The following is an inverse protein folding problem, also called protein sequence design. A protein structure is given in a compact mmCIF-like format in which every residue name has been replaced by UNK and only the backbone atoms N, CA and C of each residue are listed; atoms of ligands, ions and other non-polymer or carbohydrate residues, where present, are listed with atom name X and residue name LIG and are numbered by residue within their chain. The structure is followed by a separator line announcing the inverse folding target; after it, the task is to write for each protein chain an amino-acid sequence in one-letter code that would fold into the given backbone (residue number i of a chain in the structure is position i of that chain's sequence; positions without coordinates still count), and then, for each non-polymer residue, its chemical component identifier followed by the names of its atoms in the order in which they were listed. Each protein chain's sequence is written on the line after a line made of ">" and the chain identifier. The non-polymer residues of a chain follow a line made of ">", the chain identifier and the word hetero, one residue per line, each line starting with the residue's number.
data_IF_880321699261
#
_entry.id   IF_880321699261
#
_cell.length_a   1.000
_cell.length_b   1.000
_cell.length_c   1.000
_cell.angle_alpha   90.00
_cell.angle_beta   90.00
_cell.angle_gamma   90.00
#
_symmetry.space_group_name_H-M   'P 1'
#
loop_
_entity.id
_entity.type
_entity.pdbx_description
1 polymer ?
#
# COMPACT_ATOMS: atom_id res chain seq x y z
N UNK A 1 4.19 -21.44 28.27
CA UNK A 1 4.67 -20.36 27.42
C UNK A 1 4.71 -21.08 26.23
N UNK A 2 3.45 -20.34 25.08
CA UNK A 2 4.16 -20.27 23.79
C UNK A 2 5.55 -20.52 22.94
N UNK A 3 5.57 -21.43 22.08
CA UNK A 3 6.45 -21.21 21.35
C UNK A 3 6.87 -20.59 20.19
N UNK A 4 7.72 -20.31 20.26
CA UNK A 4 8.49 -18.63 19.12
C UNK A 4 7.90 -19.20 17.99
N UNK A 5 7.78 -20.65 17.51
CA UNK A 5 7.49 -21.57 16.32
C UNK A 5 5.94 -21.14 16.12
N UNK A 6 5.32 -21.66 17.55
CA UNK A 6 3.94 -21.23 17.52
C UNK A 6 3.46 -19.77 17.00
N UNK A 7 3.89 -18.85 18.01
CA UNK A 7 3.85 -17.90 17.61
C UNK A 7 3.86 -16.95 16.51
N UNK A 8 4.18 -17.28 15.40
CA UNK A 8 4.61 -16.98 14.31
C UNK A 8 3.97 -17.54 13.18
N UNK A 9 3.86 -18.82 13.40
CA UNK A 9 2.90 -19.63 12.26
C UNK A 9 1.33 -19.12 12.60
N UNK A 10 1.15 -19.35 14.05
CA UNK A 10 -0.31 -19.10 14.44
C UNK A 10 -0.68 -17.26 14.56
N UNK A 11 -0.07 -16.17 14.26
CA UNK A 11 0.15 -15.36 14.68
C UNK A 11 -1.57 -14.16 15.08
N UNK A 12 -2.30 -15.13 13.97
CA UNK A 12 -3.89 -14.68 14.09
C UNK A 12 -4.22 -15.43 15.36
N UNK A 13 -3.98 -16.26 16.50
CA UNK A 13 -4.58 -16.86 17.18
C UNK A 13 -4.28 -15.92 18.74
N UNK A 14 -3.39 -15.22 18.41
CA UNK A 14 -2.94 -14.49 19.53
C UNK A 14 -3.15 -12.77 19.20
N UNK A 15 -3.70 -12.36 20.35
CA UNK A 15 -3.93 -11.24 20.95
C UNK A 15 -3.23 -9.92 20.81
N UNK A 16 -3.29 -9.03 20.05
CA UNK A 16 -2.09 -7.76 20.39
C UNK A 16 -1.16 -7.49 21.85
N UNK A 17 -1.56 -8.26 22.62
CA UNK A 17 -1.00 -7.49 24.31
C UNK A 17 -0.58 -8.77 24.74
N UNK A 18 -1.24 -10.23 23.81
CA UNK A 18 -0.32 -11.09 24.38
C UNK A 18 1.18 -10.77 23.54
N UNK A 19 0.95 -11.06 22.34
CA UNK A 19 2.15 -10.55 21.25
C UNK A 19 3.30 -9.36 21.64
N UNK A 20 2.54 -8.70 22.58
CA UNK A 20 3.52 -7.67 22.87
C UNK A 20 4.27 -8.40 24.12
N UNK A 21 3.55 -9.05 24.62
CA UNK A 21 4.26 -9.62 26.19
C UNK A 21 5.59 -10.21 25.78
N UNK A 22 5.52 -11.42 24.35
CA UNK A 22 6.31 -12.22 24.59
C UNK A 22 7.13 -11.65 23.38
N UNK A 23 7.42 -10.77 22.84
CA UNK A 23 8.33 -9.49 22.43
C UNK A 23 8.62 -8.87 24.02
N UNK A 24 8.40 -8.37 25.03
CA UNK A 24 8.81 -8.51 26.39
C UNK A 24 9.70 -9.27 26.77
N UNK A 25 8.87 -10.32 26.55
CA UNK A 25 9.66 -11.75 27.14
C UNK A 25 10.89 -12.56 26.19
N UNK A 26 11.54 -11.17 24.78
CA UNK A 26 12.51 -11.87 24.70
C UNK A 26 11.94 -13.00 23.73
N UNK A 27 10.81 -13.58 23.56
CA UNK A 27 10.57 -14.67 22.83
C UNK A 27 10.47 -14.48 20.97
N UNK A 28 10.20 -13.57 20.89
CA UNK A 28 9.80 -13.03 19.53
C UNK A 28 10.32 -11.62 19.64
N UNK A 29 11.05 -11.18 17.83
CA UNK A 29 11.21 -9.99 17.76
C UNK A 29 9.93 -9.11 16.95
N UNK A 30 9.66 -7.92 16.58
CA UNK A 30 8.82 -6.83 15.53
C UNK A 30 9.34 -7.72 14.58
N UNK A 31 10.94 -7.77 14.10
CA UNK A 31 11.41 -7.98 12.66
C UNK A 31 10.86 -9.34 12.41
N UNK A 32 11.05 -10.44 13.40
CA UNK A 32 10.91 -12.20 13.00
C UNK A 32 9.13 -11.78 12.72
N UNK A 33 8.52 -11.23 13.47
CA UNK A 33 7.49 -10.82 13.04
C UNK A 33 6.55 -10.70 11.99
N UNK A 34 7.59 -9.73 11.62
CA UNK A 34 6.99 -8.63 10.37
C UNK A 34 8.27 -10.08 8.86
N UNK A 35 8.92 -10.55 9.10
CA UNK A 35 9.53 -11.99 7.72
C UNK A 35 8.44 -13.11 7.99
N UNK A 36 7.40 -13.27 8.83
CA UNK A 36 6.64 -14.34 9.02
C UNK A 36 5.69 -14.45 7.80
N UNK A 37 5.49 -12.72 7.63
CA UNK A 37 4.54 -12.71 6.40
C UNK A 37 2.97 -12.11 6.57
N UNK A 38 3.01 -13.22 8.33
CA UNK A 38 1.47 -13.10 8.64
C UNK A 38 1.19 -11.74 9.48
N UNK A 39 2.06 -10.79 9.39
CA UNK A 39 1.54 -9.32 10.26
C UNK A 39 0.96 -8.56 9.38
N UNK A 40 -0.16 -8.66 9.78
CA UNK A 40 -0.96 -7.31 8.94
C UNK A 40 -0.84 -5.60 9.57
N UNK A 41 -0.59 -4.93 8.38
CA UNK A 41 -0.54 -3.33 8.78
C UNK A 41 -1.26 -2.76 10.16
N UNK A 42 -2.38 -3.23 10.24
CA UNK A 42 -3.47 -2.79 11.13
C UNK A 42 -2.85 -3.79 12.72
N UNK A 43 -2.81 -4.66 12.93
CA UNK A 43 -1.78 -5.72 13.77
C UNK A 43 -0.45 -4.89 14.22
N UNK A 44 0.39 -5.21 13.19
CA UNK A 44 1.89 -3.87 13.47
C UNK A 44 1.40 -3.07 14.19
N UNK A 45 0.51 -2.37 14.00
CA UNK A 45 0.67 -0.59 14.23
C UNK A 45 -0.10 -0.81 15.79
N UNK A 46 -1.02 -2.00 16.17
CA UNK A 46 -1.44 -2.06 17.36
C UNK A 46 -0.39 -2.62 17.76
N UNK A 47 0.01 -2.98 18.10
CA UNK A 47 1.49 -3.84 18.86
C UNK A 47 2.50 -2.67 18.67
N UNK A 48 2.93 -2.13 18.19
CA UNK A 48 3.53 -0.49 18.44
C UNK A 48 2.98 0.27 19.25
N UNK A 49 1.99 0.43 18.55
CA UNK A 49 0.90 1.69 20.10
C UNK A 49 0.95 1.05 21.57
N UNK A 50 0.58 -0.43 21.48
CA UNK A 50 0.75 -0.99 22.96
C UNK A 50 1.96 -1.34 23.65
N UNK A 51 2.98 -1.13 22.55
CA UNK A 51 4.57 -1.49 23.32
C UNK A 51 4.62 0.14 23.71
N UNK A 52 4.58 1.05 22.98
CA UNK A 52 4.87 2.55 23.15
C UNK A 52 4.17 2.83 24.59
N UNK A 53 2.46 2.67 24.81
CA UNK A 53 1.63 3.00 25.69
C UNK A 53 2.14 2.51 26.92
N UNK A 54 2.85 1.15 27.05
CA UNK A 54 2.79 0.47 28.50
C UNK A 54 4.48 0.41 28.19
N UNK A 55 4.97 1.66 28.00
CA UNK A 55 6.72 2.40 28.40
C UNK A 55 5.92 3.51 29.11
N UNK A 56 5.13 4.06 28.93
CA UNK A 56 4.65 5.44 29.76
C UNK A 56 4.05 5.22 31.20
N UNK A 57 3.65 4.24 31.51
CA UNK A 57 3.25 3.88 32.71
C UNK A 57 3.57 3.35 33.67
N UNK A 58 5.20 3.48 33.79
CA UNK A 58 6.20 2.86 34.39
C UNK A 58 7.10 4.14 34.90
N UNK A 59 6.45 5.06 35.30
CA UNK A 59 7.18 6.07 36.06
C UNK A 59 5.95 6.48 37.19
N UNK A 60 6.59 6.38 38.62
CA UNK A 60 6.00 6.77 39.71
C UNK A 60 6.37 8.31 40.23
N UNK A 61 5.02 8.78 40.11
CA UNK A 61 5.11 10.05 41.67
C UNK A 61 3.80 11.04 41.64
N UNK A 62 3.12 10.66 42.24
CA UNK A 62 1.92 11.08 43.29
C UNK A 62 1.23 12.44 43.20
N UNK A 63 0.64 12.86 43.60
CA UNK A 63 -0.94 12.56 43.82
C UNK A 63 -1.80 14.12 43.69
N UNK A 64 -2.79 14.35 43.40
CA UNK A 64 -4.29 15.89 43.97
C UNK A 64 -4.12 16.95 42.36
N UNK A 65 -5.26 16.77 42.15
CA UNK A 65 -6.72 17.20 43.01
C UNK A 65 -7.83 17.24 41.63
N UNK A 66 -9.07 16.55 42.11
CA UNK A 66 -10.15 16.50 41.59
C UNK A 66 -10.81 17.97 41.75
N UNK A 67 -11.69 18.71 41.02
CA UNK A 67 -13.03 18.60 41.55
C UNK A 67 -14.32 18.63 40.49
N UNK A 68 -15.20 17.49 40.59
CA UNK A 68 -16.88 17.91 40.42
C UNK A 68 -17.42 18.24 38.90
N UNK A 69 -18.27 17.14 39.06
CA UNK A 69 -19.70 16.72 39.29
C UNK A 69 -20.67 17.74 38.39
N UNK A 70 -21.57 17.57 37.35
CA UNK A 70 -22.90 17.47 37.05
C UNK A 70 -22.79 17.24 35.59
N UNK A 71 -24.24 16.38 35.14
CA UNK A 71 -25.20 16.18 35.48
C UNK A 71 -25.99 15.43 34.63
N UNK A 72 -26.59 14.13 34.80
CA UNK A 72 -27.45 13.16 33.82
C UNK A 72 -29.27 13.09 34.47
N UNK A 73 -29.68 13.49 33.19
CA UNK A 73 -30.61 12.18 33.72
C UNK A 73 -31.31 11.35 32.38
N UNK A 74 -32.00 10.34 32.31
CA UNK A 74 -31.65 8.97 31.73
C UNK A 74 -32.49 8.79 30.56
N UNK A 75 -32.32 8.70 29.34
CA UNK A 75 -33.41 7.79 28.67
C UNK A 75 -33.45 6.00 28.29
N UNK A 76 -34.06 5.86 28.95
CA UNK A 76 -33.92 4.23 28.50
C UNK A 76 -35.32 3.88 27.91
N UNK A 77 -35.01 3.20 26.63
CA UNK A 77 -35.95 2.40 26.09
C UNK A 77 -35.09 0.75 25.73
N UNK A 78 -35.18 0.25 26.38
CA UNK A 78 -35.20 -1.51 26.55
C UNK A 78 -36.59 -1.88 25.52
N UNK A 79 -36.28 -2.50 24.58
CA UNK A 79 -36.86 -3.89 24.23
C UNK A 79 -36.35 -4.41 22.58
N UNK A 80 -35.78 -5.09 22.99
CA UNK A 80 -35.11 -6.75 22.37
C UNK A 80 -36.66 -7.47 22.89
N UNK A 81 -36.99 -8.31 21.77
CA UNK A 81 -36.30 -9.80 21.30
C UNK A 81 -36.39 -9.70 19.82
N UNK A 82 -35.28 -10.71 19.41
CA UNK A 82 -34.88 -11.94 18.59
C UNK A 82 -35.69 -12.28 17.23
N UNK A 83 -35.27 -12.80 16.71
CA UNK A 83 -35.58 -13.88 15.51
C UNK A 83 -34.05 -14.36 14.67
N UNK A 84 -33.74 -15.75 15.24
CA UNK A 84 -33.08 -16.19 14.72
C UNK A 84 -32.69 -16.86 12.98
N UNK A 85 -31.54 -16.22 12.53
CA UNK A 85 -31.49 -17.45 11.28
C UNK A 85 -30.17 -18.30 11.40
N UNK A 86 -30.54 -19.54 10.94
CA UNK A 86 -29.46 -20.41 11.20
C UNK A 86 -28.51 -20.71 10.02
N UNK A 87 -26.94 -21.11 10.46
CA UNK A 87 -25.83 -21.27 10.33
C UNK A 87 -26.05 -22.89 9.37
N UNK A 88 -25.70 -22.78 7.83
CA UNK A 88 -25.39 -24.66 8.29
C UNK A 88 -23.66 -24.27 8.03
N UNK A 89 -23.54 -25.08 8.63
CA UNK A 89 -21.91 -25.84 8.23
C UNK A 89 -21.53 -27.02 7.50
N UNK A 90 -20.86 -27.59 6.38
CA UNK A 90 -19.97 -28.35 5.98
C UNK A 90 -20.53 -29.64 5.12
N UNK A 91 -20.34 -29.44 4.02
CA UNK A 91 -20.03 -30.71 3.44
C UNK A 91 -18.73 -31.00 2.88
N UNK A 92 -17.99 -32.03 3.96
CA UNK A 92 -16.57 -33.27 3.33
C UNK A 92 -16.57 -33.53 2.15
N UNK A 93 -15.51 -33.27 1.25
CA UNK A 93 -15.61 -34.68 0.58
C UNK A 93 -14.24 -34.70 0.52
N UNK A 94 -13.19 -35.98 0.70
CA UNK A 94 -12.18 -36.38 0.59
C UNK A 94 -11.81 -37.08 -0.41
N UNK A 95 -10.71 -36.67 -0.81
CA UNK A 95 -9.45 -37.78 -1.58
C UNK A 95 -9.42 -38.58 -2.47
N UNK A 96 -8.60 -38.75 -3.37
CA UNK A 96 -7.38 -38.44 -3.42
C UNK A 96 -6.87 -38.09 -5.21
N UNK A 97 -5.23 -37.98 -5.24
CA UNK A 97 -4.22 -38.10 -5.83
C UNK A 97 -3.41 -36.93 -6.75
N UNK A 98 -2.14 -36.82 -6.08
CA UNK A 98 -0.93 -37.07 -6.65
C UNK A 98 -0.57 -37.60 -8.16
N UNK A 99 0.06 -36.43 -8.59
CA UNK A 99 1.41 -36.51 -9.70
C UNK A 99 2.36 -36.27 -9.46
N UNK A 100 3.02 -36.72 -9.18
CA UNK A 100 4.91 -36.70 -9.03
C UNK A 100 5.73 -36.89 -10.18
N UNK A 101 6.08 -35.59 -10.25
CA UNK A 101 7.88 -35.45 -11.39
C UNK A 101 7.68 -36.21 -12.66
N UNK A 102 9.07 -35.79 -13.50
CA UNK A 102 10.21 -35.83 -13.53
C UNK A 102 10.60 -34.10 -13.60
N UNK A 103 12.11 -33.61 -12.96
CA UNK A 103 12.78 -34.10 -13.34
C UNK A 103 13.62 -34.48 -14.44
N UNK A 104 14.14 -33.02 -14.92
CA UNK A 104 15.44 -33.10 -15.88
C UNK A 104 16.72 -32.94 -15.61
N UNK A 105 17.22 -33.56 -15.58
CA UNK A 105 18.87 -33.85 -15.49
C UNK A 105 19.72 -32.52 -15.94
N UNK A 106 20.72 -32.17 -14.82
CA UNK A 106 22.26 -31.73 -14.51
C UNK A 106 22.89 -31.85 -16.27
N UNK A 107 23.72 -30.88 -16.75
CA UNK A 107 24.88 -31.13 -17.17
C UNK A 107 25.79 -30.17 -16.06
N UNK A 108 26.89 -30.67 -15.76
CA UNK A 108 27.95 -30.35 -15.32
C UNK A 108 28.91 -30.00 -16.08
N UNK A 109 29.97 -28.79 -15.35
CA UNK A 109 31.69 -28.60 -15.65
C UNK A 109 31.61 -27.21 -16.36
N UNK A 110 32.32 -26.60 -16.42
CA UNK A 110 33.58 -25.99 -15.33
C UNK A 110 34.25 -24.82 -15.49
N UNK A 111 34.80 -24.17 -14.18
CA UNK A 111 35.71 -23.44 -13.92
C UNK A 111 35.31 -22.04 -14.24
N UNK A 112 35.18 -21.57 -12.78
CA UNK A 112 35.73 -20.10 -12.19
C UNK A 112 37.07 -19.96 -12.88
N UNK A 113 37.34 -18.39 -12.91
CA UNK A 113 37.88 -17.49 -11.72
C UNK A 113 37.34 -16.40 -11.61
N UNK A 114 37.33 -16.46 -9.93
CA UNK A 114 37.18 -15.14 -8.96
C UNK A 114 37.85 -13.67 -9.77
N UNK A 115 36.75 -12.98 -10.17
CA UNK A 115 37.30 -11.35 -10.28
C UNK A 115 36.93 -10.94 -9.29
N UNK A 116 37.11 -10.36 -8.20
CA UNK A 116 36.72 -9.17 -7.15
C UNK A 116 36.10 -8.08 -7.95
N UNK A 117 35.40 -7.39 -7.44
CA UNK A 117 35.17 -5.96 -8.29
C UNK A 117 35.51 -4.89 -7.15
N UNK A 118 36.56 -4.68 -6.43
CA UNK A 118 37.05 -3.53 -5.45
C UNK A 118 36.23 -2.75 -5.18
N UNK A 119 35.66 -2.50 -3.87
CA UNK A 119 34.88 -1.87 -3.17
C UNK A 119 35.47 -0.02 -3.48
N UNK A 120 35.01 0.50 -4.98
CA UNK A 120 35.19 1.84 -5.03
C UNK A 120 33.85 2.70 -4.31
N UNK A 121 34.44 2.84 -3.25
CA UNK A 121 33.80 4.47 -3.04
C UNK A 121 33.53 5.16 -3.44
N UNK A 122 32.55 5.51 -4.14
CA UNK A 122 31.54 6.22 -5.00
C UNK A 122 31.21 7.35 -4.10
N UNK A 123 31.52 8.27 -3.64
CA UNK A 123 31.50 9.73 -2.81
C UNK A 123 30.37 10.13 -4.18
N UNK A 124 29.33 9.48 -3.60
CA UNK A 124 28.23 9.90 -4.07
C UNK A 124 27.38 11.63 -3.72
N UNK A 125 28.64 12.10 -4.64
CA UNK A 125 27.87 13.96 -4.85
C UNK A 125 26.41 13.73 -5.70
N UNK A 126 25.48 13.60 -4.71
CA UNK A 126 24.16 12.99 -5.22
C UNK A 126 23.72 14.66 -5.92
N UNK A 127 24.13 15.06 -6.89
CA UNK A 127 23.17 15.92 -7.74
C UNK A 127 21.67 15.57 -8.14
N UNK A 128 21.12 14.92 -6.78
CA UNK A 128 19.64 14.74 -7.08
C UNK A 128 18.85 15.99 -7.77
N UNK A 129 18.30 16.02 -8.84
CA UNK A 129 17.87 16.97 -9.32
C UNK A 129 16.65 17.38 -8.11
N UNK A 130 16.72 18.28 -7.72
CA UNK A 130 15.72 19.00 -6.98
C UNK A 130 14.46 18.95 -7.32
N UNK A 131 13.38 17.86 -7.07
CA UNK A 131 12.16 17.55 -6.96
C UNK A 131 10.90 18.48 -6.66
N UNK A 132 11.24 19.95 -6.63
CA UNK A 132 10.78 21.29 -6.06
C UNK A 132 9.70 21.33 -7.22
N UNK A 133 8.19 21.15 -7.41
CA UNK A 133 7.46 21.70 -9.00
C UNK A 133 6.83 20.48 -8.78
N UNK A 134 5.66 20.91 -9.53
CA UNK A 134 4.48 19.93 -10.49
C UNK A 134 4.93 20.10 -11.68
N UNK A 135 4.78 18.16 -12.03
CA UNK A 135 4.68 17.85 -13.48
C UNK A 135 5.98 17.60 -13.68
N UNK A 136 7.02 17.62 -13.03
CA UNK A 136 8.25 16.48 -13.64
C UNK A 136 8.33 15.52 -14.19
N UNK A 137 8.78 15.56 -15.13
CA UNK A 137 8.69 14.32 -15.82
C UNK A 137 7.46 13.51 -15.88
N UNK A 138 6.50 14.21 -16.92
CA UNK A 138 4.99 14.00 -17.35
C UNK A 138 4.53 12.78 -17.66
N UNK A 139 5.45 12.38 -18.40
CA UNK A 139 5.16 11.51 -19.32
C UNK A 139 6.14 10.01 -18.54
N UNK A 140 6.83 9.96 -17.97
CA UNK A 140 7.64 8.81 -16.77
C UNK A 140 6.83 8.36 -15.75
N UNK A 141 6.60 7.21 -15.71
CA UNK A 141 5.85 6.30 -14.66
C UNK A 141 6.89 6.01 -13.20
N UNK A 142 8.50 6.65 -13.42
CA UNK A 142 8.83 7.30 -12.19
C UNK A 142 8.42 8.13 -11.10
N UNK A 143 8.27 7.92 -9.93
CA UNK A 143 8.12 8.62 -8.86
C UNK A 143 7.08 8.72 -8.52
N UNK A 144 6.53 9.65 -7.69
CA UNK A 144 5.29 9.61 -7.01
C UNK A 144 4.55 11.31 -7.53
N UNK A 145 3.30 11.30 -7.37
CA UNK A 145 2.42 12.62 -7.56
C UNK A 145 1.56 12.58 -6.43
N UNK A 146 1.36 13.94 -5.92
CA UNK A 146 -0.01 14.06 -4.95
C UNK A 146 -0.76 14.53 -5.74
N UNK A 147 -2.41 14.64 -4.91
CA UNK A 147 -3.43 14.75 -5.56
C UNK A 147 -3.83 16.07 -6.51
N UNK A 148 -3.15 17.20 -5.93
CA UNK A 148 -3.05 18.29 -6.75
C UNK A 148 -2.46 17.95 -8.44
N UNK A 149 -1.56 17.64 -9.03
CA UNK A 149 -1.12 16.82 -9.79
C UNK A 149 -1.51 16.10 -10.83
N UNK A 150 -2.29 15.11 -9.96
CA UNK A 150 -3.08 14.18 -10.54
C UNK A 150 -4.58 14.65 -10.91
N UNK A 151 -5.15 15.61 -10.31
CA UNK A 151 -6.36 16.45 -10.39
C UNK A 151 -5.85 17.06 -11.45
N UNK A 152 -5.51 17.95 -11.90
CA UNK A 152 -4.67 18.53 -12.62
C UNK A 152 -4.41 17.87 -14.06
N UNK A 153 -3.74 16.96 -13.74
CA UNK A 153 -3.80 15.93 -15.41
C UNK A 153 -4.87 15.08 -15.72
N UNK A 154 -6.00 15.00 -15.00
CA UNK A 154 -7.32 14.31 -14.95
C UNK A 154 -8.15 15.31 -15.83
N UNK A 155 -8.23 17.05 -15.45
CA UNK A 155 -8.31 18.22 -16.25
C UNK A 155 -7.97 18.04 -17.65
N UNK A 156 -6.71 18.18 -17.32
CA UNK A 156 -5.78 18.08 -18.62
C UNK A 156 -6.32 16.80 -20.05
N UNK A 157 -6.63 16.04 -18.89
CA UNK A 157 -7.58 15.16 -20.14
C UNK A 157 -8.70 15.00 -20.60
N UNK A 158 -9.34 15.70 -19.36
CA UNK A 158 -11.15 16.12 -20.03
C UNK A 158 -11.56 16.93 -20.84
N UNK A 159 -10.20 18.23 -20.70
CA UNK A 159 -10.14 18.91 -21.78
C UNK A 159 -9.95 18.68 -23.13
N UNK A 160 -8.77 17.54 -23.37
CA UNK A 160 -8.09 17.02 -24.94
C UNK A 160 -9.36 16.30 -25.07
N UNK A 161 -10.11 15.56 -24.37
CA UNK A 161 -11.36 14.23 -24.76
C UNK A 161 -12.76 15.30 -24.88
N UNK A 162 -12.39 16.46 -24.46
CA UNK A 162 -13.75 17.39 -25.28
C UNK A 162 -13.43 17.86 -26.40
N UNK A 163 -12.20 18.09 -26.11
CA UNK A 163 -11.64 18.96 -27.92
C UNK A 163 -12.01 18.06 -28.66
N UNK A 164 -11.40 16.54 -28.92
CA UNK A 164 -11.50 15.29 -29.70
C UNK A 164 -13.28 14.47 -29.65
N UNK A 165 -13.76 14.85 -28.91
CA UNK A 165 -15.06 14.23 -29.13
C UNK A 165 -15.90 15.38 -30.25
N UNK A 166 -16.08 16.86 -29.93
CA UNK A 166 -16.09 17.71 -30.61
C UNK A 166 -15.60 17.91 -32.09
N UNK A 167 -14.49 17.85 -32.21
CA UNK A 167 -13.93 17.34 -33.51
C UNK A 167 -14.91 15.88 -34.30
N UNK A 168 -14.81 15.05 -33.48
CA UNK A 168 -15.52 13.52 -33.88
C UNK A 168 -17.10 13.76 -34.35
N UNK A 169 -17.32 15.13 -34.05
CA UNK A 169 -18.90 15.38 -33.59
C UNK A 169 -19.24 16.16 -34.95
N UNK A 170 -17.88 16.05 -36.32
CA UNK A 170 -18.26 17.46 -36.61
C UNK A 170 -18.12 16.84 -38.18
N UNK A 171 -19.04 16.33 -39.00
CA UNK A 171 -19.93 15.52 -40.39
C UNK A 171 -18.65 16.01 -41.45
N UNK A 172 -18.08 14.75 -42.13
CA UNK A 172 -17.23 15.22 -42.94
C UNK A 172 -15.81 16.03 -42.70
N UNK A 173 -14.76 15.72 -41.38
CA UNK A 173 -13.52 15.64 -41.20
C UNK A 173 -12.66 16.15 -41.90
N UNK A 174 -11.91 16.96 -41.90
CA UNK A 174 -10.59 16.78 -43.25
C UNK A 174 -9.73 15.75 -43.06
N UNK A 175 -8.74 15.59 -43.95
CA UNK A 175 -7.90 14.56 -43.34
C UNK A 175 -7.10 14.96 -42.79
N UNK A 176 -6.69 16.01 -42.39
CA UNK A 176 -6.02 16.64 -41.41
C UNK A 176 -5.75 16.59 -40.42
N UNK A 177 -7.39 16.74 -39.89
CA UNK A 177 -7.97 16.55 -38.67
C UNK A 177 -8.25 15.30 -38.28
N UNK A 178 -8.87 14.20 -39.03
CA UNK A 178 -8.40 12.89 -38.95
C UNK A 178 -7.69 12.45 -38.00
N UNK A 179 -5.87 12.89 -39.14
CA UNK A 179 -4.93 12.42 -38.60
C UNK A 179 -4.53 13.01 -37.25
N UNK A 180 -4.63 14.57 -36.76
CA UNK A 180 -4.46 15.09 -35.71
C UNK A 180 -5.23 13.88 -34.72
N UNK A 181 -6.34 13.65 -34.58
CA UNK A 181 -6.87 13.01 -33.87
C UNK A 181 -6.44 11.51 -33.56
N UNK A 182 -5.92 10.98 -34.64
CA UNK A 182 -5.42 9.66 -34.22
C UNK A 182 -4.13 9.76 -33.83
N UNK A 183 -3.13 10.47 -34.16
CA UNK A 183 -2.05 10.91 -33.78
C UNK A 183 -1.62 11.06 -32.02
N UNK A 184 -2.86 12.21 -32.22
CA UNK A 184 -2.94 12.69 -30.22
C UNK A 184 -3.02 11.98 -29.62
N UNK A 185 -3.69 10.48 -29.88
CA UNK A 185 -3.74 9.63 -28.63
C UNK A 185 -3.04 8.95 -28.17
N UNK A 186 -1.43 8.74 -28.73
CA UNK A 186 -0.66 8.07 -28.51
C UNK A 186 0.08 8.93 -27.38
N UNK A 187 0.67 10.55 -27.41
CA UNK A 187 1.22 11.13 -26.06
C UNK A 187 0.10 11.44 -24.73
N UNK A 188 -1.30 11.22 -25.09
CA UNK A 188 -2.42 11.90 -24.25
C UNK A 188 -2.36 10.77 -22.98
N UNK A 189 -2.66 8.69 -23.96
CA UNK A 189 -2.86 7.58 -23.42
C UNK A 189 -1.50 7.85 -22.57
N UNK A 190 -0.17 7.71 -23.11
CA UNK A 190 0.86 7.63 -22.54
C UNK A 190 0.83 8.42 -21.24
N UNK A 191 0.81 9.94 -21.10
CA UNK A 191 0.71 10.52 -20.11
C UNK A 191 -0.21 10.28 -19.19
N UNK A 192 -1.27 10.05 -19.33
CA UNK A 192 -2.67 9.68 -18.74
C UNK A 192 -2.34 8.06 -17.99
N UNK A 193 -1.44 7.69 -18.17
CA UNK A 193 -0.98 6.18 -17.91
C UNK A 193 0.16 6.39 -16.97
N UNK A 194 0.91 7.12 -17.24
CA UNK A 194 2.24 7.44 -16.22
C UNK A 194 1.64 8.19 -15.04
N UNK A 195 0.32 9.34 -15.34
CA UNK A 195 -0.12 9.87 -14.01
C UNK A 195 -0.53 9.02 -13.00
N UNK A 196 -1.10 8.15 -13.40
CA UNK A 196 -2.04 7.38 -12.51
C UNK A 196 -1.00 6.24 -12.21
N UNK A 197 -0.29 5.84 -12.62
CA UNK A 197 0.92 4.71 -12.05
C UNK A 197 1.76 5.69 -11.43
N UNK A 198 2.03 7.09 -11.56
CA UNK A 198 2.28 8.23 -10.19
C UNK A 198 1.75 7.70 -9.07
N UNK A 199 0.38 7.97 -9.26
CA UNK A 199 -0.51 7.90 -8.39
C UNK A 199 -0.95 6.83 -7.48
N UNK A 200 -0.67 5.72 -7.90
CA UNK A 200 -0.83 4.66 -7.34
C UNK A 200 0.74 4.24 -6.36
N UNK A 201 1.99 4.50 -6.84
CA UNK A 201 3.07 4.66 -6.76
C UNK A 201 3.04 5.54 -5.34
N UNK A 202 2.70 6.74 -4.82
CA UNK A 202 2.26 7.60 -3.83
C UNK A 202 1.85 6.83 -2.69
N UNK A 203 0.49 6.11 -3.01
CA UNK A 203 0.31 4.91 -2.34
C UNK A 203 1.18 3.62 -1.68
N UNK A 204 1.78 3.84 -2.22
CA UNK A 204 2.72 2.11 -1.83
C UNK A 204 2.71 1.09 -3.07
N UNK A 205 1.41 1.30 -3.64
CA UNK A 205 1.38 0.30 -4.71
C UNK A 205 1.36 0.13 -5.99
N UNK A 206 1.78 -0.71 -6.87
CA UNK A 206 2.16 -0.92 -8.16
C UNK A 206 1.40 -0.07 -9.33
N UNK A 207 1.79 0.55 -9.82
CA UNK A 207 1.12 1.08 -11.03
C UNK A 207 0.00 0.68 -11.74
N UNK A 208 0.23 -0.67 -11.99
CA UNK A 208 -1.07 -1.93 -12.38
C UNK A 208 -2.23 -1.52 -11.61
N UNK A 209 -1.98 -1.09 -10.32
CA UNK A 209 -3.53 -0.98 -9.33
C UNK A 209 -4.16 -0.16 -10.38
N UNK A 210 -4.00 0.90 -11.12
CA UNK A 210 -4.82 1.41 -12.37
C UNK A 210 -5.70 0.59 -13.05
N UNK A 211 -5.56 -0.47 -12.87
CA UNK A 211 -6.41 -1.52 -13.73
C UNK A 211 -7.56 -1.88 -12.70
N UNK A 212 -8.10 -1.54 -11.59
CA UNK A 212 -8.45 -2.41 -11.08
C UNK A 212 -9.71 -1.51 -11.00
N UNK A 213 -11.04 -1.95 -11.15
CA UNK A 213 -12.68 -1.04 -11.01
C UNK A 213 -12.35 -0.48 -9.79
N UNK A 214 -12.81 0.94 -10.51
CA UNK A 214 -13.30 2.14 -8.79
C UNK A 214 -12.30 2.34 -8.35
N UNK A 215 -10.84 1.63 -8.20
CA UNK A 215 -9.55 2.36 -8.11
C UNK A 215 -9.41 4.02 -8.20
N UNK A 216 -9.77 4.25 -9.38
CA UNK A 216 -9.60 5.75 -9.50
C UNK A 216 -10.21 6.54 -8.57
N UNK A 217 -11.51 6.12 -7.93
CA UNK A 217 -11.86 7.07 -6.46
C UNK A 217 -10.76 6.92 -5.33
N UNK A 218 -10.41 5.78 -5.22
CA UNK A 218 -9.20 5.79 -4.13
C UNK A 218 -7.90 6.89 -4.45
N UNK A 219 -7.90 7.06 -5.75
CA UNK A 219 -6.70 7.20 -6.23
C UNK A 219 -7.07 9.38 -6.16
N UNK A 220 -8.12 9.23 -6.21
CA UNK A 220 -8.65 11.10 -6.12
C UNK A 220 -8.80 11.30 -4.92
N UNK A 221 -9.03 10.02 -3.73
CA UNK A 221 -9.46 10.97 -2.16
C UNK A 221 -8.61 10.22 -1.68
N UNK A 222 -8.15 9.21 -1.46
CA UNK A 222 -7.20 8.72 -0.57
C UNK A 222 -5.43 9.23 -0.42
N UNK A 223 -5.45 9.37 0.54
CA UNK A 223 -4.25 9.72 1.21
C UNK A 223 -2.70 9.42 0.61
N UNK A 224 -1.25 9.79 0.77
CA UNK A 224 -0.32 9.63 0.27
C UNK A 224 0.12 8.48 1.62
N UNK A 225 1.21 7.78 0.85
CA UNK A 225 2.14 6.90 1.77
C UNK A 225 2.86 8.03 2.46
N UNK A 226 3.25 7.57 3.87
CA UNK A 226 4.24 8.72 4.74
C UNK A 226 5.48 8.43 4.25
N UNK A 227 6.35 9.62 4.76
CA UNK A 227 7.40 9.23 4.06
C UNK A 227 8.03 8.83 2.64
N UNK A 228 9.37 8.39 2.99
CA UNK A 228 9.65 7.65 1.44
C UNK A 228 9.42 6.14 1.33
N UNK A 229 8.92 5.94 0.04
CA UNK A 229 8.64 4.27 -0.04
C UNK A 229 9.62 4.35 -1.54
N UNK A 230 9.26 2.56 -1.88
CA UNK A 230 10.37 1.87 -2.74
C UNK A 230 10.43 3.05 -4.22
N UNK A 231 9.25 4.23 -4.71
CA UNK A 231 9.16 5.01 -6.00
C UNK A 231 9.85 6.34 -5.27
N UNK A 232 10.15 6.46 -4.24
CA UNK A 232 10.79 7.74 -3.92
C UNK A 232 10.08 8.32 -2.45
N UNK A 233 10.66 9.92 -2.59
CA UNK A 233 10.25 10.41 -1.25
C UNK A 233 9.01 11.12 -1.53
N UNK A 234 8.14 11.05 -0.44
CA UNK A 234 7.02 11.81 -0.13
C UNK A 234 6.86 13.49 -0.92
N UNK A 235 6.14 13.42 -1.98
CA UNK A 235 6.08 14.78 -2.68
C UNK A 235 5.62 15.77 -1.54
N UNK A 236 5.05 15.77 -0.34
CA UNK A 236 5.48 16.94 0.39
C UNK A 236 6.26 17.32 1.15
N UNK A 237 7.01 16.45 1.38
CA UNK A 237 8.45 16.74 1.87
C UNK A 237 9.55 17.85 0.73
#
# INVERSE_FOLDING_TARGET
>A
MATKSDILNNLREYTADQIVEAIKAGTVTVYELSKSGNLTPLMRRRIEERLAAKTTEATPSAPEVAPTVEDAPPLNLDEDPSDDIEIPKAIDTDIPSEITIPEASIVTATDTPTVEPAKKKVSSTSNSPSNKGMFKRPFSFNGRIRRTEYCLSFLIYMIWYGVINAMMATPDPSAGASLFVLISFIPMIWFIWAQNAKRCHDRGNSGWYQLIPFYVFVLMFGGSDEGSNEYGNNPKE
#
